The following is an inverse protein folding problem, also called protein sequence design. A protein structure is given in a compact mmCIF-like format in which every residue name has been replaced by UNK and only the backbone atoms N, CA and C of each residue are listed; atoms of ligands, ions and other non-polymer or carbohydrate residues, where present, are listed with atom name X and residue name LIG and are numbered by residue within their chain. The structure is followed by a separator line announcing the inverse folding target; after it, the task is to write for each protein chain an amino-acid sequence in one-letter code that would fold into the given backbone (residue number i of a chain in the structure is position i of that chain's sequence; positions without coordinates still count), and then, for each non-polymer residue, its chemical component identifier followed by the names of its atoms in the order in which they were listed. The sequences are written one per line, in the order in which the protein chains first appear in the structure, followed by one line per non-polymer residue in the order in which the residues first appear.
data_IF_045734444807
#
_entry.id   IF_045734444807
#
_cell.length_a   1.000
_cell.length_b   1.000
_cell.length_c   1.000
_cell.angle_alpha   90.00
_cell.angle_beta   90.00
_cell.angle_gamma   90.00
#
_symmetry.space_group_name_H-M   'P 1'
#
loop_
_entity.id
_entity.type
_entity.pdbx_description
1 polymer ?
#
# COMPACT_ATOMS: atom_id res chain seq x y z
N UNK A 1 -13.07 1.04 12.78
CA UNK A 1 -12.96 0.40 11.60
C UNK A 1 -11.37 -0.51 11.61
N UNK A 2 -11.43 -1.53 11.02
CA UNK A 2 -10.14 -2.26 11.30
C UNK A 2 -10.06 -2.36 9.20
N UNK A 3 -8.59 -1.80 8.89
CA UNK A 3 -8.41 -1.77 7.22
C UNK A 3 -6.84 -2.98 7.51
N UNK A 4 -6.89 -3.49 5.94
CA UNK A 4 -5.94 -4.60 5.98
C UNK A 4 -5.50 -3.73 4.53
N UNK A 5 -3.99 -3.56 4.20
CA UNK A 5 -3.08 -3.57 3.13
C UNK A 5 -2.65 -4.93 2.91
N UNK A 6 -2.29 -5.33 2.01
CA UNK A 6 -1.28 -6.43 1.12
C UNK A 6 -1.10 -6.56 0.01
N UNK A 7 0.49 -5.99 -0.73
CA UNK A 7 0.88 -6.62 -1.76
C UNK A 7 1.04 -8.41 -1.72
N UNK A 8 0.05 -8.73 -2.57
CA UNK A 8 -0.29 -10.29 -2.89
C UNK A 8 0.98 -10.97 -4.04
N UNK A 9 1.54 -10.10 -4.17
CA UNK A 9 2.36 -10.59 -5.73
C UNK A 9 2.06 -11.51 -6.76
N UNK A 10 0.83 -11.31 -7.04
CA UNK A 10 -0.06 -11.93 -7.75
C UNK A 10 -1.50 -13.06 -7.22
N UNK A 11 -2.36 -12.60 -7.13
CA UNK A 11 -3.82 -12.77 -6.49
C UNK A 11 -4.07 -14.14 -6.78
N UNK A 12 -4.34 -14.29 -7.70
CA UNK A 12 -4.47 -16.17 -8.29
C UNK A 12 -3.16 -17.05 -7.12
N UNK A 13 -2.16 -16.57 -7.60
CA UNK A 13 -0.83 -17.45 -6.62
C UNK A 13 -1.06 -17.63 -4.98
N UNK A 14 -1.42 -16.08 -4.60
CA UNK A 14 -1.59 -16.10 -3.53
C UNK A 14 -2.86 -16.65 -2.75
N UNK A 15 -3.62 -16.46 -3.28
CA UNK A 15 -4.82 -17.72 -3.10
C UNK A 15 -4.77 -19.25 -2.97
N UNK A 16 -3.74 -19.83 -4.09
CA UNK A 16 -3.26 -21.03 -3.55
C UNK A 16 -2.42 -21.02 -2.40
N UNK A 17 -2.17 -19.90 -1.56
CA UNK A 17 -1.27 -20.38 -0.49
C UNK A 17 -1.81 -19.95 0.61
N UNK A 18 -3.23 -19.84 0.21
CA UNK A 18 -4.37 -19.39 1.88
C UNK A 18 -4.68 -18.24 2.12
N UNK A 19 -4.38 -16.88 1.34
CA UNK A 19 -4.95 -16.04 1.09
C UNK A 19 -6.43 -15.75 1.12
N UNK A 20 -7.50 -16.56 1.59
CA UNK A 20 -8.69 -16.86 1.45
C UNK A 20 -9.24 -17.31 2.98
N UNK A 21 -8.17 -18.01 3.59
CA UNK A 21 -8.03 -18.46 5.07
C UNK A 21 -7.65 -16.80 5.89
N UNK A 22 -6.81 -16.36 5.33
CA UNK A 22 -5.96 -15.16 5.84
C UNK A 22 -7.06 -14.08 5.67
N UNK A 23 -7.80 -13.70 4.65
CA UNK A 23 -8.67 -13.03 4.46
C UNK A 23 -9.99 -13.14 5.91
N UNK A 24 -10.39 -14.44 5.68
CA UNK A 24 -11.55 -14.59 6.64
C UNK A 24 -11.35 -14.74 8.49
N UNK A 25 -9.78 -14.45 8.44
CA UNK A 25 -9.64 -14.57 9.76
C UNK A 25 -9.29 -13.33 9.97
N UNK A 26 -8.58 -12.47 9.63
CA UNK A 26 -8.36 -10.99 9.52
C UNK A 26 -9.84 -10.34 9.56
N UNK A 27 -10.54 -10.56 9.08
CA UNK A 27 -12.35 -10.33 9.24
C UNK A 27 -12.43 -8.21 9.50
N UNK A 28 -11.45 -7.21 7.96
CA UNK A 28 -11.86 -6.50 8.26
C UNK A 28 -12.42 -5.66 7.65
N UNK A 29 -12.91 -4.90 7.98
CA UNK A 29 -14.24 -3.57 7.17
C UNK A 29 -13.58 -3.23 5.46
N UNK A 30 -12.19 -3.34 5.30
CA UNK A 30 -11.63 -2.81 4.36
C UNK A 30 -10.19 -3.91 3.80
N UNK A 31 -10.28 -4.47 2.80
CA UNK A 31 -9.10 -5.33 2.79
C UNK A 31 -8.71 -4.88 1.25
N UNK A 32 -7.89 -4.03 1.40
CA UNK A 32 -7.09 -3.85 0.46
C UNK A 32 -5.55 -4.64 -0.60
N UNK A 33 -5.71 -4.84 -1.78
CA UNK A 33 -4.83 -5.18 -2.18
C UNK A 33 -3.80 -4.66 -3.43
N UNK A 34 -2.55 -4.69 -3.63
CA UNK A 34 -1.57 -4.62 -4.86
C UNK A 34 -1.02 -5.51 -5.20
N UNK A 35 -0.58 -5.33 -6.70
CA UNK A 35 0.05 -6.63 -7.55
C UNK A 35 -0.85 -7.48 -7.48
N UNK A 36 -2.10 -7.49 -7.82
CA UNK A 36 -3.40 -8.11 -8.14
C UNK A 36 -2.67 -9.38 -9.89
N UNK A 37 -2.39 -8.71 -10.62
CA UNK A 37 -1.26 -9.63 -11.89
C UNK A 37 -2.64 -10.14 -12.76
N UNK A 38 -3.83 -9.65 -12.35
CA UNK A 38 -4.81 -10.75 -13.40
C UNK A 38 -5.72 -9.37 -14.20
N UNK A 39 -6.76 -9.72 -14.56
CA UNK A 39 -7.55 -8.89 -15.75
C UNK A 39 -9.00 -9.83 -14.68
N UNK A 40 -10.33 -9.12 -14.70
CA UNK A 40 -11.04 -9.49 -14.29
C UNK A 40 -11.96 -10.70 -14.44
N UNK A 41 -12.39 -11.08 -14.13
CA UNK A 41 -12.79 -12.67 -14.42
C UNK A 41 -12.12 -13.84 -14.16
N UNK A 42 -10.51 -13.45 -13.66
CA UNK A 42 -9.61 -14.75 -13.79
C UNK A 42 -9.02 -15.19 -11.85
N UNK A 43 -10.05 -14.35 -11.41
CA UNK A 43 -9.79 -15.53 -9.96
C UNK A 43 -11.39 -15.74 -9.34
N UNK A 44 -11.39 -16.53 -8.76
CA UNK A 44 -12.53 -17.27 -8.34
C UNK A 44 -12.71 -16.72 -6.86
N UNK A 45 -12.91 -15.58 -6.53
CA UNK A 45 -12.93 -15.15 -4.99
C UNK A 45 -13.82 -13.90 -5.03
N UNK A 46 -15.02 -14.49 -4.48
CA UNK A 46 -16.29 -13.51 -4.07
C UNK A 46 -16.50 -13.53 -2.90
N UNK A 47 -15.65 -12.85 -1.60
CA UNK A 47 -16.24 -12.66 -0.13
C UNK A 47 -17.71 -12.41 0.18
N UNK A 48 -18.45 -13.41 0.32
CA UNK A 48 -19.78 -13.06 1.11
C UNK A 48 -19.69 -11.73 2.06
N UNK A 49 -20.92 -10.78 1.57
CA UNK A 49 -20.60 -9.21 2.81
C UNK A 49 -19.80 -8.34 2.05
N UNK A 50 -19.01 -8.79 1.15
CA UNK A 50 -18.10 -7.41 0.60
C UNK A 50 -18.23 -6.94 -0.69
N UNK A 51 -18.37 -5.75 -0.75
CA UNK A 51 -18.12 -5.20 -2.38
C UNK A 51 -16.79 -5.29 -2.92
N UNK A 52 -16.52 -5.47 -3.73
CA UNK A 52 -15.59 -5.62 -4.49
C UNK A 52 -15.34 -4.77 -5.69
N UNK A 53 -13.76 -3.77 -5.71
CA UNK A 53 -13.74 -2.55 -6.27
C UNK A 53 -12.40 -3.08 -7.33
N UNK A 54 -12.49 -3.31 -8.49
CA UNK A 54 -10.76 -4.23 -9.09
C UNK A 54 -10.37 -2.86 -10.04
N UNK A 55 -9.41 -2.54 -10.41
CA UNK A 55 -8.39 -2.07 -11.21
C UNK A 55 -7.20 -2.43 -11.72
N UNK A 56 -7.51 -3.17 -13.02
CA UNK A 56 -6.51 -4.15 -13.59
C UNK A 56 -5.40 -3.36 -14.46
N UNK A 57 -4.11 -3.47 -14.72
CA UNK A 57 -3.78 -2.80 -15.45
C UNK A 57 -3.99 -3.78 -17.21
N UNK A 58 -3.68 -2.35 -18.17
CA UNK A 58 -3.74 -2.93 -19.80
C UNK A 58 -3.04 -4.08 -19.80
N UNK A 59 -1.80 -3.84 -19.29
CA UNK A 59 -0.60 -4.99 -19.37
C UNK A 59 -1.25 -5.88 -18.75
N UNK A 60 -1.35 -7.03 -19.17
CA UNK A 60 -1.51 -8.72 -18.54
C UNK A 60 -0.25 -9.16 -17.97
N UNK A 61 -0.91 -9.82 -16.56
CA UNK A 61 -0.06 -10.02 -15.31
C UNK A 61 0.90 -8.94 -14.96
N UNK A 62 0.60 -8.01 -15.05
CA UNK A 62 0.84 -6.45 -14.65
C UNK A 62 0.46 -5.77 -13.29
N UNK A 63 1.03 -5.63 -12.40
CA UNK A 63 0.11 -4.14 -11.76
C UNK A 63 -0.78 -4.87 -11.24
N UNK A 64 -1.96 -4.28 -11.15
CA UNK A 64 -3.44 -4.17 -10.46
C UNK A 64 -3.36 -4.00 -9.17
N UNK A 65 -4.57 -3.51 -8.85
CA UNK A 65 -5.13 -3.15 -7.60
C UNK A 65 -6.47 -3.60 -7.02
N UNK A 66 -7.36 -4.12 -6.12
CA UNK A 66 -8.07 -4.10 -5.35
C UNK A 66 -8.73 -3.81 -4.25
N UNK A 67 -9.68 -3.50 -3.95
CA UNK A 67 -10.55 -3.80 -2.75
C UNK A 67 -11.91 -4.21 -2.18
N UNK A 68 -11.55 -5.26 -1.26
CA UNK A 68 -13.33 -5.29 -0.82
C UNK A 68 -13.47 -4.66 0.47
N UNK A 69 -14.65 -4.40 0.64
CA UNK A 69 -15.25 -3.38 1.62
C UNK A 69 -16.84 -3.91 2.23
N UNK A 70 -16.66 -4.08 3.47
CA UNK A 70 -18.21 -4.26 4.25
C UNK A 70 -19.27 -3.78 3.82
N UNK A 71 -18.91 -2.03 3.87
CA UNK A 71 -19.99 -0.66 3.23
C UNK A 71 -19.71 -0.62 1.95
N UNK A 72 -20.44 -0.76 1.04
CA UNK A 72 -20.56 -0.23 0.06
C UNK A 72 -20.07 1.29 -0.17
N UNK A 73 -18.78 1.67 -1.14
CA UNK A 73 -18.77 3.08 -1.27
C UNK A 73 -19.66 4.06 -2.09
N UNK A 74 -19.67 5.39 -1.56
CA UNK A 74 -20.38 6.54 -2.34
C UNK A 74 -19.98 6.46 -3.84
N UNK A 75 -18.72 6.64 -4.21
CA UNK A 75 -18.14 6.59 -5.19
C UNK A 75 -16.54 6.15 -5.67
N UNK A 76 -16.60 5.72 -6.84
CA UNK A 76 -15.50 5.37 -6.96
C UNK A 76 -14.41 5.86 -7.99
N UNK A 77 -12.99 6.00 -7.71
CA UNK A 77 -12.37 7.10 -9.03
C UNK A 77 -11.06 5.61 -8.91
N UNK A 78 -10.79 5.66 -10.00
CA UNK A 78 -9.76 5.08 -10.23
C UNK A 78 -8.59 5.65 -11.49
N UNK A 79 -7.32 5.52 -10.82
CA UNK A 79 -6.00 6.30 -10.81
C UNK A 79 -6.24 7.23 -9.72
N UNK A 80 -5.20 8.70 -10.45
CA UNK A 80 -5.01 9.70 -9.44
C UNK A 80 -5.26 10.98 -10.15
N UNK A 81 -6.62 10.78 -11.38
CA UNK A 81 -6.74 12.24 -11.92
C UNK A 81 -5.90 12.43 -12.78
N UNK A 82 -5.08 12.06 -13.39
CA UNK A 82 -3.70 12.11 -14.55
C UNK A 82 -3.75 10.71 -15.51
N UNK A 83 -3.80 11.54 -16.57
CA UNK A 83 -4.07 10.17 -18.27
C UNK A 83 -2.53 9.60 -17.84
N UNK A 84 -1.40 10.56 -17.83
CA UNK A 84 -0.15 9.57 -18.03
C UNK A 84 -0.26 8.45 -17.21
N UNK A 85 -0.83 7.79 -16.04
CA UNK A 85 -0.94 7.14 -14.81
C UNK A 85 -2.19 6.55 -15.02
N UNK A 86 -2.64 6.27 -16.26
CA UNK A 86 -4.21 5.62 -15.75
C UNK A 86 -3.97 4.27 -16.69
N UNK A 87 -2.87 4.23 -17.15
CA UNK A 87 -2.94 2.80 -17.63
C UNK A 87 -2.77 1.35 -17.10
N UNK A 88 -2.39 1.56 -15.75
CA UNK A 88 -1.32 0.80 -15.00
C UNK A 88 -2.18 -0.10 -13.61
N UNK A 89 -3.52 0.48 -13.18
CA UNK A 89 -4.45 -0.09 -12.59
C UNK A 89 -3.52 0.00 -10.27
N UNK A 90 -3.35 1.08 -10.85
CA UNK A 90 -2.32 1.28 -9.54
C UNK A 90 -3.06 2.28 -7.98
N UNK A 91 -4.50 2.53 -8.76
CA UNK A 91 -5.14 3.47 -7.41
C UNK A 91 -6.33 3.24 -8.02
N UNK A 92 -6.95 3.20 -6.47
CA UNK A 92 -8.55 3.17 -6.12
C UNK A 92 -8.68 4.33 -4.80
N UNK A 93 -9.74 4.92 -5.18
CA UNK A 93 -10.04 5.57 -4.47
C UNK A 93 -11.73 5.11 -4.17
N UNK A 94 -11.87 4.94 -2.84
CA UNK A 94 -13.35 4.91 -2.56
C UNK A 94 -14.03 6.36 -1.67
N UNK A 95 -14.82 6.89 -1.95
CA UNK A 95 -15.50 7.99 -1.13
C UNK A 95 -16.30 7.38 -0.14
N UNK A 96 -16.57 7.66 1.33
CA UNK A 96 -17.46 7.31 2.36
C UNK A 96 -17.71 8.86 2.62
N UNK A 97 -18.75 8.93 3.51
CA UNK A 97 -19.05 10.13 4.40
C UNK A 97 -18.33 10.86 5.16
N UNK A 98 -17.55 10.00 5.47
CA UNK A 98 -17.12 11.39 6.82
C UNK A 98 -15.27 10.73 6.17
N UNK A 99 -14.82 10.09 4.68
CA UNK A 99 -13.42 9.82 4.61
C UNK A 99 -13.25 9.05 3.11
N UNK A 100 -11.73 9.24 2.64
CA UNK A 100 -11.60 8.82 1.60
C UNK A 100 -10.72 7.79 1.47
N UNK A 101 -11.01 6.72 0.97
CA UNK A 101 -10.01 5.37 1.48
C UNK A 101 -8.94 4.73 -0.36
N UNK A 102 -7.98 5.31 -0.10
CA UNK A 102 -6.91 5.11 -1.32
C UNK A 102 -6.07 3.91 -1.24
N UNK A 103 -5.92 3.17 -1.79
CA UNK A 103 -5.46 1.83 -1.79
C UNK A 103 -4.39 2.31 -3.32
N UNK A 104 -2.87 2.56 -2.76
CA UNK A 104 -1.74 2.34 -3.89
C UNK A 104 -1.44 1.59 -4.07
N UNK A 105 -0.64 1.33 -4.90
CA UNK A 105 0.58 0.41 -5.73
C UNK A 105 1.88 1.32 -6.64
N UNK A 106 2.39 1.82 -5.93
CA UNK A 106 3.66 3.12 -6.11
C UNK A 106 4.49 2.36 -7.28
N UNK A 107 4.92 3.24 -8.53
CA UNK A 107 5.78 2.21 -9.53
C UNK A 107 7.22 2.65 -8.87
N UNK A 108 7.77 1.10 -8.93
CA UNK A 108 9.11 0.78 -8.93
C UNK A 108 10.18 1.65 -9.32
N UNK A 109 11.21 2.46 -8.91
CA UNK A 109 12.25 2.90 -10.17
C UNK A 109 12.93 2.44 -10.36
N UNK A 110 13.19 0.82 -10.69
CA UNK A 110 13.89 0.05 -10.92
C UNK A 110 15.81 -0.01 -10.86
N UNK A 111 15.88 -1.29 -11.11
CA UNK A 111 17.75 -1.89 -11.00
C UNK A 111 18.21 0.04 -11.20
N UNK A 112 18.93 -0.22 -10.92
CA UNK A 112 20.21 1.71 -11.08
C UNK A 112 19.03 2.87 -11.37
N UNK A 113 17.57 2.72 -10.71
CA UNK A 113 17.13 3.85 -11.04
C UNK A 113 16.63 4.06 -12.38
N UNK A 114 16.36 3.30 -13.06
CA UNK A 114 16.17 3.73 -14.56
C UNK A 114 14.78 4.23 -14.76
N UNK A 115 13.75 4.07 -13.88
CA UNK A 115 12.48 4.70 -14.05
C UNK A 115 12.38 5.90 -12.88
N UNK A 116 13.36 6.28 -12.58
CA UNK A 116 13.44 7.34 -11.21
C UNK A 116 12.78 8.80 -11.41
N UNK A 117 12.69 8.93 -13.14
CA UNK A 117 12.12 10.56 -13.40
C UNK A 117 10.77 10.21 -13.95
N UNK A 118 10.13 9.52 -14.38
CA UNK A 118 8.98 8.82 -13.93
C UNK A 118 8.44 8.74 -12.62
N UNK A 119 8.67 8.13 -12.10
CA UNK A 119 8.37 8.12 -10.38
C UNK A 119 8.49 8.77 -9.73
N UNK A 120 9.54 9.67 -9.66
CA UNK A 120 9.02 11.42 -8.90
C UNK A 120 8.38 12.12 -9.79
N UNK A 121 7.49 12.03 -11.15
CA UNK A 121 6.36 13.24 -11.69
C UNK A 121 5.34 12.25 -10.88
N UNK A 122 5.34 10.58 -11.04
CA UNK A 122 4.11 10.10 -10.65
C UNK A 122 3.53 10.48 -9.02
N UNK A 123 5.10 10.53 -8.20
CA UNK A 123 4.57 10.60 -6.50
C UNK A 123 4.39 12.43 -6.24
N UNK A 124 4.62 13.86 -7.49
CA UNK A 124 3.99 14.80 -7.11
C UNK A 124 2.97 15.00 -8.00
N UNK A 125 2.28 14.35 -9.09
CA UNK A 125 0.95 14.11 -9.22
C UNK A 125 0.26 13.32 -8.15
N UNK A 126 0.50 12.28 -7.81
CA UNK A 126 -0.46 11.97 -6.52
C UNK A 126 -0.55 12.61 -4.93
N UNK A 127 0.65 13.61 -4.84
CA UNK A 127 0.79 14.24 -3.24
C UNK A 127 -0.40 15.67 -3.97
N UNK A 128 -0.41 16.09 -5.51
CA UNK A 128 -1.01 16.70 -5.81
C UNK A 128 -2.83 16.41 -5.52
N UNK A 129 -2.87 14.97 -5.68
CA UNK A 129 -4.28 14.11 -5.84
C UNK A 129 -4.80 14.16 -4.91
N UNK A 130 -3.86 13.28 -3.43
CA UNK A 130 -4.29 13.76 -2.45
C UNK A 130 -4.10 15.07 -1.50
N UNK A 131 -4.32 15.85 -2.10
CA UNK A 131 -4.17 17.01 -1.27
C UNK A 131 -5.56 17.68 -1.59
N UNK A 132 -6.16 17.54 -3.18
CA UNK A 132 -7.87 17.72 -3.02
C UNK A 132 -8.44 17.24 -2.61
N UNK A 133 -8.42 16.03 -2.26
CA UNK A 133 -9.38 14.99 -1.36
C UNK A 133 -8.97 15.28 0.03
N UNK A 134 -8.00 16.10 0.58
CA UNK A 134 -7.59 15.85 1.75
C UNK A 134 -8.24 17.26 1.87
N UNK A 135 -8.65 18.08 1.34
CA UNK A 135 -9.08 19.83 1.67
C UNK A 135 -10.54 19.57 1.82
N UNK A 136 -11.51 18.10 1.47
CA UNK A 136 -12.75 17.72 1.41
C UNK A 136 -12.93 17.29 2.57
N UNK A 137 -12.31 15.82 2.98
CA UNK A 137 -12.44 14.65 3.66
C UNK A 137 -11.51 14.74 4.45
N UNK A 138 -11.21 13.93 5.02
CA UNK A 138 -9.51 13.01 6.12
C UNK A 138 -9.44 12.27 4.76
N UNK A 139 -8.11 11.73 4.53
CA UNK A 139 -7.83 10.39 3.47
C UNK A 139 -7.40 9.31 4.83
N UNK A 140 -7.36 8.16 4.07
CA UNK A 140 -6.89 6.90 4.53
C UNK A 140 -6.00 6.53 3.65
N UNK A 141 -4.83 6.48 2.98
CA UNK A 141 -3.95 6.02 2.13
C UNK A 141 -3.52 4.52 2.60
N UNK A 142 -3.48 3.53 1.71
CA UNK A 142 -2.31 2.61 2.00
C UNK A 142 -1.76 2.11 1.03
N UNK A 143 -0.65 0.80 0.86
CA UNK A 143 -0.72 0.47 -0.07
C UNK A 143 1.39 0.18 -0.14
N UNK A 144 1.47 -0.48 -0.90
CA UNK A 144 2.70 -0.75 -1.19
C UNK A 144 3.41 0.92 -1.57
N UNK A 145 4.31 1.47 -1.22
CA UNK A 145 4.75 2.76 -1.35
C UNK A 145 6.08 2.53 -2.02
N UNK A 146 6.70 1.43 -2.07
CA UNK A 146 7.90 0.87 -2.54
C UNK A 146 9.18 1.90 -2.45
N UNK A 147 9.35 2.48 -1.08
CA UNK A 147 10.20 3.31 -0.52
C UNK A 147 10.31 2.76 1.05
N UNK A 148 11.54 2.32 1.90
CA UNK A 148 11.83 2.93 3.08
C UNK A 148 12.08 3.73 3.50
N UNK A 149 11.34 4.03 4.26
CA UNK A 149 11.44 5.61 4.49
C UNK A 149 12.97 6.25 5.50
N UNK A 150 12.80 5.52 6.67
CA UNK A 150 14.35 5.91 7.15
C UNK A 150 15.15 4.58 7.23
N UNK A 151 16.37 4.74 8.27
CA UNK A 151 17.10 3.29 8.11
C UNK A 151 16.64 2.82 8.99
N UNK A 152 15.87 2.73 9.50
CA UNK A 152 15.15 1.67 10.67
C UNK A 152 14.17 1.24 9.93
N UNK A 153 14.00 1.37 8.42
CA UNK A 153 12.87 1.26 7.87
C UNK A 153 13.38 -0.05 7.01
N UNK A 154 14.44 -0.56 6.84
CA UNK A 154 15.27 -1.65 6.27
C UNK A 154 16.20 -2.24 7.52
N UNK A 155 16.85 -3.23 7.17
CA UNK A 155 17.64 -4.13 8.05
C UNK A 155 19.30 -3.84 7.64
N UNK A 156 19.69 -3.23 6.43
CA UNK A 156 20.63 -2.94 6.33
C UNK A 156 20.72 -1.79 5.33
N UNK A 157 20.46 -0.37 5.63
CA UNK A 157 20.87 0.59 5.42
C UNK A 157 22.31 1.41 3.98
N UNK A 158 23.02 0.89 4.69
CA UNK A 158 24.63 1.76 4.65
C UNK A 158 24.73 0.49 3.13
N UNK A 159 24.88 -0.37 2.96
CA UNK A 159 24.65 -0.85 1.09
C UNK A 159 23.67 -0.90 0.21
N UNK A 160 22.62 -0.46 0.55
CA UNK A 160 21.50 0.06 0.16
C UNK A 160 21.12 1.63 -0.16
N UNK A 161 21.96 2.31 0.44
CA UNK A 161 21.99 3.63 -0.06
C UNK A 161 22.04 4.11 -1.23
N UNK A 162 21.15 4.57 -1.68
CA UNK A 162 20.84 5.13 -3.36
C UNK A 162 20.56 4.00 -4.15
N UNK A 163 19.97 2.47 -3.70
CA UNK A 163 19.11 1.87 -4.65
C UNK A 163 17.35 1.66 -4.97
N UNK A 164 17.02 1.48 -5.28
CA UNK A 164 15.49 1.50 -5.80
C UNK A 164 15.01 1.03 -4.77
N UNK A 165 13.97 1.91 -4.01
CA UNK A 165 13.63 1.83 -2.95
C UNK A 165 13.64 2.40 -1.50
N UNK A 166 15.27 3.03 -1.86
CA UNK A 166 15.94 3.49 -0.63
C UNK A 166 16.95 5.10 -1.06
N UNK A 167 16.62 5.45 -2.52
CA UNK A 167 17.36 6.33 -2.79
C UNK A 167 16.58 7.89 -2.05
N UNK A 168 17.87 8.78 -1.98
CA UNK A 168 17.35 10.32 -1.67
C UNK A 168 16.22 10.83 -1.86
N UNK A 169 16.00 10.54 -3.55
CA UNK A 169 14.78 11.05 -4.24
C UNK A 169 13.76 10.47 -3.68
N UNK A 170 13.29 8.94 -4.21
CA UNK A 170 12.14 8.49 -3.18
C UNK A 170 11.69 8.87 -1.91
N UNK A 171 12.98 8.75 -0.59
CA UNK A 171 12.75 9.02 0.51
C UNK A 171 12.47 10.44 0.66
N UNK A 172 12.72 11.56 -0.06
CA UNK A 172 12.68 13.27 -0.08
C UNK A 172 10.93 13.04 -0.66
N UNK A 173 11.01 12.53 -1.31
CA UNK A 173 9.15 12.04 -1.81
C UNK A 173 8.27 12.04 -0.94
N UNK A 174 8.26 11.09 0.08
CA UNK A 174 7.65 10.76 1.00
C UNK A 174 7.85 11.46 1.98
N UNK A 175 8.83 12.60 2.38
CA UNK A 175 9.20 13.47 2.96
C UNK A 175 8.16 14.44 3.33
N UNK A 176 8.13 14.94 1.37
CA UNK A 176 6.89 16.14 0.93
C UNK A 176 6.02 15.17 1.08
N UNK A 177 5.31 14.10 0.94
CA UNK A 177 4.13 13.54 1.26
C UNK A 177 3.59 13.89 2.38
N UNK A 178 4.24 13.02 3.25
CA UNK A 178 4.20 13.48 5.22
C UNK A 178 4.22 15.08 5.48
N UNK A 179 5.05 16.14 5.15
CA UNK A 179 4.82 17.42 5.45
C UNK A 179 3.72 17.75 4.52
N UNK A 180 2.85 17.34 3.41
CA UNK A 180 1.75 17.70 3.06
C UNK A 180 0.57 17.66 3.74
N UNK A 181 0.56 17.38 5.10
CA UNK A 181 -0.39 17.01 5.73
C UNK A 181 -0.98 15.66 6.61
N UNK A 182 -0.35 14.51 5.93
CA UNK A 182 -0.29 12.98 6.12
C UNK A 182 0.51 12.68 7.59
N UNK A 183 0.27 11.50 8.09
CA UNK A 183 0.90 10.95 9.21
C UNK A 183 1.36 9.65 8.92
N UNK A 184 2.10 9.16 9.15
CA UNK A 184 2.34 7.49 9.34
C UNK A 184 2.25 6.48 10.14
N UNK A 185 0.94 6.12 10.20
CA UNK A 185 0.19 5.45 11.07
C UNK A 185 1.05 4.43 12.14
N UNK A 186 2.01 4.06 11.64
CA UNK A 186 3.07 2.81 12.31
C UNK A 186 3.79 3.58 13.05
N UNK A 187 4.93 4.65 12.36
CA UNK A 187 5.81 5.17 13.41
C UNK A 187 4.78 6.30 13.84
N UNK A 188 3.99 6.53 14.14
CA UNK A 188 2.93 7.38 15.12
C UNK A 188 2.84 6.64 16.23
N UNK A 189 2.89 5.39 16.42
CA UNK A 189 2.54 4.72 17.59
C UNK A 189 3.96 3.97 18.12
N UNK A 190 4.81 3.18 16.95
CA UNK A 190 6.14 2.78 17.47
C UNK A 190 7.06 3.23 16.54
N UNK A 191 7.94 4.41 17.22
CA UNK A 191 8.21 5.62 16.68
C UNK A 191 10.08 4.82 16.73
N UNK A 192 10.07 3.72 17.52
CA UNK A 192 11.93 3.25 17.52
C UNK A 192 11.81 1.54 17.08
N UNK A 193 10.45 1.37 17.08
CA UNK A 193 10.60 -0.38 17.03
C UNK A 193 10.93 -0.52 15.59
N UNK A 194 12.30 -1.47 15.98
CA UNK A 194 13.34 -2.31 15.20
C UNK A 194 13.37 -3.71 14.39
N UNK A 195 13.14 -3.74 13.19
CA UNK A 195 13.18 -5.31 12.90
C UNK A 195 11.70 -5.61 12.29
N UNK A 196 11.02 -4.10 12.15
CA UNK A 196 9.88 -4.29 11.60
C UNK A 196 9.64 -4.12 10.36
N UNK A 197 9.15 -5.33 9.51
CA UNK A 197 9.35 -5.46 7.80
C UNK A 197 8.45 -5.93 7.24
N UNK A 198 7.85 -5.62 6.22
CA UNK A 198 6.85 -5.75 5.52
C UNK A 198 7.37 -6.34 4.62
N UNK A 199 8.59 -6.18 3.81
CA UNK A 199 8.74 -7.16 2.35
C UNK A 199 10.04 -7.39 2.56
N UNK A 200 10.62 -8.92 1.92
CA UNK A 200 11.49 -9.44 2.10
C UNK A 200 11.72 -10.37 0.85
N UNK A 201 12.90 -9.63 -0.11
CA UNK A 201 13.66 -10.67 -1.29
C UNK A 201 13.20 -12.19 -0.90
N UNK A 202 13.09 -12.26 -2.15
CA UNK A 202 12.64 -14.26 -2.53
C UNK A 202 13.95 -14.77 -2.08
N UNK A 203 15.34 -13.95 -2.40
CA UNK A 203 16.75 -14.36 -2.64
C UNK A 203 17.16 -14.79 -1.07
N UNK A 204 17.90 -15.60 -0.95
CA UNK A 204 18.89 -16.07 0.29
C UNK A 204 18.43 -15.76 1.53
N UNK A 205 17.49 -16.55 1.50
CA UNK A 205 16.52 -16.65 2.71
C UNK A 205 16.49 -15.20 3.79
N UNK A 206 16.00 -14.49 2.93
CA UNK A 206 15.85 -13.30 3.31
C UNK A 206 15.06 -13.02 4.26
N UNK A 207 13.67 -13.36 4.45
CA UNK A 207 12.32 -13.45 5.33
C UNK A 207 13.11 -14.27 6.54
N UNK A 208 13.66 -15.40 6.36
CA UNK A 208 13.93 -16.65 7.60
C UNK A 208 15.00 -16.07 8.12
N UNK A 209 15.87 -15.01 7.82
CA UNK A 209 17.27 -13.80 8.54
C UNK A 209 16.57 -12.41 9.10
N UNK A 210 14.81 -12.04 8.67
CA UNK A 210 14.73 -10.77 9.02
C UNK A 210 15.27 -9.76 8.34
N UNK A 211 15.50 -10.02 7.04
CA UNK A 211 16.59 -9.04 6.07
C UNK A 211 15.39 -8.13 5.25
N UNK A 212 14.21 -7.89 5.68
CA UNK A 212 13.17 -7.08 5.03
C UNK A 212 13.83 -5.24 5.14
N UNK A 213 12.37 -5.18 4.15
CA UNK A 213 11.99 -3.40 4.41
C UNK A 213 10.99 -3.47 4.75
N UNK A 214 10.68 -2.12 4.94
CA UNK A 214 8.88 -1.63 5.52
C UNK A 214 9.13 -0.35 4.28
N UNK A 215 7.63 -1.44 3.48
CA UNK A 215 7.82 -0.68 2.23
C UNK A 215 6.08 -0.39 1.67
N UNK A 216 5.66 -1.15 2.51
CA UNK A 216 3.73 -0.80 2.75
C UNK A 216 3.58 -0.03 4.22
N UNK A 217 2.50 0.81 3.86
CA UNK A 217 2.18 2.00 4.81
C UNK A 217 0.53 1.72 4.82
N UNK A 218 0.13 2.33 5.76
CA UNK A 218 -0.99 3.05 6.22
C UNK A 218 -0.54 4.27 6.36
N UNK A 219 -0.94 6.15 5.94
CA UNK A 219 -0.50 7.14 6.01
C UNK A 219 -2.24 7.65 6.08
N UNK A 220 -2.57 8.67 7.14
CA UNK A 220 -3.58 9.33 7.26
C UNK A 220 -3.30 10.61 7.04
N UNK A 221 -4.46 11.41 7.57
CA UNK A 221 -5.14 12.64 7.45
C UNK A 221 -4.27 13.05 8.75
N UNK A 222 -4.00 13.94 9.18
CA UNK A 222 -3.08 14.66 10.51
C UNK A 222 -4.18 14.74 11.17
N UNK A 223 -5.16 15.52 10.78
CA UNK A 223 -6.20 15.88 11.65
C UNK A 223 -7.13 14.45 12.35
N UNK A 224 -7.13 13.43 11.51
CA UNK A 224 -7.78 11.86 11.97
C UNK A 224 -6.67 10.87 12.85
N UNK A 225 -5.15 11.33 12.44
CA UNK A 225 -3.99 11.00 13.38
C UNK A 225 -4.16 10.57 14.64
N UNK A 226 -4.60 11.17 16.16
CA UNK A 226 -5.21 11.30 16.89
C UNK A 226 -6.42 9.88 17.23
N UNK A 227 -6.87 9.57 16.13
CA UNK A 227 -7.76 8.46 16.26
C UNK A 227 -7.08 7.32 16.60
N UNK A 228 -6.31 7.24 15.63
CA UNK A 228 -5.62 5.60 15.50
C UNK A 228 -5.30 5.03 16.60
N UNK A 229 -6.07 3.45 16.63
CA UNK A 229 -5.94 2.69 17.78
C UNK A 229 -5.00 1.58 18.43
N UNK A 230 -4.67 0.97 16.78
CA UNK A 230 -3.75 0.47 16.26
C UNK A 230 -3.17 0.35 14.54
N UNK A 231 -2.15 0.35 14.99
CA UNK A 231 -1.06 0.02 13.60
C UNK A 231 -0.01 -1.38 13.54
N UNK A 232 -0.42 -2.12 12.58
CA UNK A 232 0.60 -3.18 12.87
C UNK A 232 0.67 -3.85 11.30
N UNK A 233 2.01 -4.47 11.52
CA UNK A 233 2.90 -5.18 10.63
C UNK A 233 2.86 -7.15 10.83
N UNK A 234 2.06 -7.47 10.14
CA UNK A 234 1.40 -9.01 10.36
C UNK A 234 2.98 -9.84 9.89
N UNK A 235 3.88 -10.02 10.35
CA UNK A 235 4.89 -10.52 9.47
C UNK A 235 4.79 -12.24 9.55
N UNK A 236 4.29 -12.87 10.49
CA UNK A 236 3.66 -14.02 10.82
C UNK A 236 2.58 -14.69 9.15
N UNK A 237 2.58 -13.69 8.86
CA UNK A 237 1.24 -14.09 7.61
C UNK A 237 2.02 -13.98 6.18
N UNK A 238 2.17 -15.45 5.61
CA UNK A 238 2.63 -16.06 4.78
C UNK A 238 1.91 -15.81 3.21
N UNK A 239 2.31 -16.01 2.03
CA UNK A 239 1.49 -16.33 0.78
C UNK A 239 2.23 -15.42 -0.23
N UNK A 240 2.91 -14.19 0.21
CA UNK A 240 3.71 -13.39 -0.50
C UNK A 240 4.78 -13.38 -0.11
N UNK A 241 5.70 -12.42 -0.80
CA UNK A 241 6.93 -11.94 -0.33
C UNK A 241 7.00 -10.44 0.50
N UNK A 242 5.60 -10.09 0.71
CA UNK A 242 4.93 -9.29 1.44
C UNK A 242 4.50 -9.62 2.77
N UNK A 243 4.16 -9.16 3.50
CA UNK A 243 2.74 -9.65 4.53
C UNK A 243 2.04 -8.32 4.96
N UNK A 244 0.97 -8.48 5.18
CA UNK A 244 -0.44 -7.33 5.73
C UNK A 244 0.53 -5.92 6.11
N UNK A 245 -0.39 -5.01 6.18
CA UNK A 245 -0.35 -3.85 7.20
C UNK A 245 -1.88 -4.08 7.61
N UNK A 246 -1.84 -3.50 9.04
CA UNK A 246 -2.66 -3.26 9.56
C UNK A 246 -3.42 -1.37 9.82
N UNK A 247 -4.62 -1.11 9.98
CA UNK A 247 -4.89 -0.05 10.70
C UNK A 247 -6.37 0.07 11.59
N UNK A 248 -5.99 0.08 12.79
CA UNK A 248 -7.39 -0.13 13.35
C UNK A 248 -7.38 2.09 13.71
N UNK A 249 -8.56 2.57 13.31
CA UNK A 249 -8.92 3.77 13.53
C UNK A 249 -10.44 3.84 13.73
N UNK A 250 -10.60 5.18 14.99
CA UNK A 250 -12.47 5.49 14.64
C UNK A 250 -12.31 6.72 13.75
N UNK A 251 -13.15 6.96 12.81
CA UNK A 251 -13.45 7.87 12.05
C UNK A 251 -15.18 8.15 11.64
#
# INVERSE_FOLDING_TARGET
MKFISWNVNGLRACLKKGFEDTFNALDADFFCVQETKMQPGQADFAPAGYTEYIYSAEKKGYSGTAIWAKTPALSVNYGIDCEAHSHEGRAITLEYPNFYLVNLYVPNSQNKLASIDYRMQWEDDLRTYLKKLDAVKPVILCGDLNVAHEDIDLKNPGPNRGAAGFSDQERGKLDELLAAGFTDSFRCLHPADTGMYSWWSMRFRARERNAGWRIDYFLVSDRVAPNIKEAGILMDIMGSDHCPVSLDIEI
#
